data_IF_701250827804
#
_entry.id   IF_701250827804
#
_cell.length_a   1.000
_cell.length_b   1.000
_cell.length_c   1.000
_cell.angle_alpha   90.00
_cell.angle_beta   90.00
_cell.angle_gamma   90.00
#
_symmetry.space_group_name_H-M   'P 1'
#
loop_
_entity.id
_entity.type
_entity.pdbx_description
1 polymer ?
#
# COMPACT_ATOMS: atom_id res chain seq x y z
N UNK A 1 27.82 -64.56 53.50
CA UNK A 1 26.70 -63.69 52.73
C UNK A 1 26.88 -62.67 52.34
N UNK A 2 27.12 -61.76 51.66
CA UNK A 2 27.45 -60.40 51.56
C UNK A 2 27.88 -59.90 49.84
N UNK A 3 26.28 -59.21 49.76
CA UNK A 3 26.62 -58.89 48.08
C UNK A 3 26.57 -57.41 48.23
N UNK A 4 27.71 -56.68 47.86
CA UNK A 4 28.47 -55.46 47.53
C UNK A 4 27.14 -55.03 45.85
N UNK A 5 26.19 -54.07 46.08
CA UNK A 5 25.95 -53.55 44.86
C UNK A 5 26.90 -51.96 44.89
N UNK A 6 27.52 -51.59 43.60
CA UNK A 6 27.68 -50.47 43.42
C UNK A 6 27.29 -50.00 42.37
N UNK A 7 26.57 -49.04 41.93
CA UNK A 7 25.93 -48.11 40.57
C UNK A 7 27.05 -47.83 40.14
N UNK A 8 26.44 -47.77 38.41
CA UNK A 8 26.90 -47.08 37.58
C UNK A 8 26.37 -46.06 37.25
N UNK A 9 27.14 -44.98 37.26
CA UNK A 9 26.71 -43.75 36.78
C UNK A 9 26.75 -42.83 35.24
N UNK A 10 25.90 -43.50 34.31
CA UNK A 10 25.92 -42.89 32.94
C UNK A 10 25.66 -41.29 32.67
N UNK A 11 26.67 -40.69 32.67
CA UNK A 11 26.40 -39.24 32.30
C UNK A 11 26.60 -39.18 30.56
N UNK A 12 25.31 -37.79 30.55
CA UNK A 12 24.96 -37.60 29.27
C UNK A 12 25.75 -35.96 28.85
N UNK A 13 26.00 -36.81 27.82
CA UNK A 13 26.54 -35.17 27.25
C UNK A 13 25.36 -34.71 26.24
N UNK A 14 24.97 -33.28 26.82
CA UNK A 14 24.31 -33.04 26.05
C UNK A 14 25.02 -32.13 24.90
N UNK A 15 24.90 -32.28 23.76
CA UNK A 15 25.39 -31.93 22.25
C UNK A 15 24.56 -30.80 21.78
N UNK A 16 24.66 -29.95 22.15
CA UNK A 16 24.04 -28.78 21.39
C UNK A 16 24.72 -28.81 19.69
N UNK A 17 23.73 -28.84 19.16
CA UNK A 17 24.11 -28.50 17.72
C UNK A 17 23.63 -27.12 17.30
N UNK A 18 24.39 -26.44 16.53
CA UNK A 18 23.79 -24.98 16.34
C UNK A 18 22.91 -25.02 15.31
N UNK A 19 21.80 -24.25 15.54
CA UNK A 19 20.69 -24.53 14.67
C UNK A 19 21.19 -23.05 13.37
N UNK A 20 22.24 -24.21 12.32
CA UNK A 20 22.32 -23.05 11.04
C UNK A 20 21.40 -22.96 10.59
N UNK A 21 20.69 -21.24 10.71
CA UNK A 21 19.84 -20.69 10.09
C UNK A 21 19.38 -20.68 8.35
N UNK A 22 19.04 -21.58 8.02
CA UNK A 22 18.87 -22.10 6.71
C UNK A 22 18.54 -20.99 5.98
N UNK A 23 19.78 -20.22 5.53
CA UNK A 23 19.12 -19.66 4.41
C UNK A 23 18.39 -19.76 3.33
N UNK A 24 16.80 -18.93 3.46
CA UNK A 24 16.04 -19.58 2.82
C UNK A 24 16.55 -19.07 1.01
N UNK A 25 15.85 -20.06 0.24
CA UNK A 25 16.84 -20.29 -1.32
C UNK A 25 16.34 -18.54 -1.66
N UNK A 26 16.81 -17.52 -2.03
CA UNK A 26 16.64 -16.73 -2.97
C UNK A 26 15.79 -16.65 -4.11
N UNK A 27 14.25 -16.85 -3.99
CA UNK A 27 13.82 -17.31 -5.15
C UNK A 27 13.49 -15.95 -6.27
N UNK A 28 14.79 -15.95 -7.53
CA UNK A 28 14.65 -15.09 -8.24
C UNK A 28 13.34 -15.21 -9.37
N UNK A 29 12.61 -13.73 -8.95
CA UNK A 29 11.55 -12.97 -9.78
C UNK A 29 11.66 -13.00 -10.75
N UNK A 30 11.13 -13.45 -11.52
CA UNK A 30 10.54 -12.44 -12.80
C UNK A 30 11.16 -10.95 -12.74
N UNK A 31 11.57 -9.96 -14.11
CA UNK A 31 11.48 -9.19 -14.54
C UNK A 31 10.90 -8.90 -15.70
N UNK A 32 10.46 -7.51 -15.84
CA UNK A 32 9.95 -7.26 -17.32
C UNK A 32 11.52 -7.25 -18.19
N UNK A 33 11.37 -7.73 -19.04
CA UNK A 33 12.47 -7.12 -20.69
C UNK A 33 11.96 -6.09 -20.90
N UNK A 34 11.20 -5.21 -21.08
CA UNK A 34 11.22 -4.15 -21.60
C UNK A 34 9.96 -3.42 -20.70
N UNK A 35 10.00 -2.04 -20.93
CA UNK A 35 9.21 -1.04 -20.25
C UNK A 35 9.01 -0.26 -21.45
N UNK A 36 7.68 -0.47 -22.32
CA UNK A 36 7.00 0.43 -23.82
C UNK A 36 6.17 1.24 -22.64
N UNK A 37 5.83 2.17 -23.84
CA UNK A 37 4.71 3.12 -24.40
C UNK A 37 3.93 2.95 -25.17
N UNK A 38 3.04 3.39 -25.35
CA UNK A 38 1.83 3.62 -26.41
C UNK A 38 1.70 5.03 -27.27
N UNK A 39 2.55 5.14 -28.05
CA UNK A 39 2.23 6.24 -29.04
C UNK A 39 1.87 6.64 -30.00
N UNK A 40 0.98 5.18 -30.34
CA UNK A 40 0.27 5.03 -31.66
C UNK A 40 -0.88 4.32 -31.04
N UNK A 41 -2.35 4.65 -31.62
CA UNK A 41 -3.87 3.61 -31.76
C UNK A 41 -4.52 4.02 -30.33
N UNK A 42 -5.40 3.01 -30.07
CA UNK A 42 -6.27 3.18 -28.99
C UNK A 42 -4.79 3.20 -27.74
N UNK A 43 -5.56 4.26 -26.46
CA UNK A 43 -4.77 4.59 -25.36
C UNK A 43 -3.60 5.43 -25.53
N UNK A 44 -3.39 5.65 -26.71
CA UNK A 44 -1.79 6.60 -26.91
C UNK A 44 -1.98 7.37 -26.17
N UNK A 45 -0.61 8.09 -25.44
CA UNK A 45 -0.14 8.69 -24.76
C UNK A 45 0.84 9.71 -25.45
N UNK A 46 0.21 11.05 -24.88
CA UNK A 46 1.16 12.35 -25.91
C UNK A 46 2.24 12.21 -25.36
N UNK A 47 3.12 13.81 -26.09
CA UNK A 47 4.33 13.42 -25.59
C UNK A 47 4.46 14.08 -23.86
N UNK A 48 3.85 15.44 -23.43
CA UNK A 48 3.49 15.70 -22.45
C UNK A 48 2.75 14.49 -21.22
N UNK A 49 2.09 13.83 -21.71
CA UNK A 49 1.97 12.25 -20.76
C UNK A 49 3.16 11.45 -20.49
N UNK A 50 4.12 11.30 -21.41
CA UNK A 50 4.98 10.64 -20.99
C UNK A 50 6.13 11.48 -20.61
N UNK A 51 6.38 12.59 -20.16
CA UNK A 51 6.98 13.49 -19.38
C UNK A 51 6.40 13.63 -18.23
N UNK A 52 4.96 13.41 -18.06
CA UNK A 52 4.02 13.03 -17.13
C UNK A 52 4.71 11.81 -16.02
N UNK A 53 4.33 10.75 -17.31
CA UNK A 53 4.62 9.22 -16.70
C UNK A 53 6.17 9.55 -15.74
N UNK A 54 7.05 9.76 -16.86
CA UNK A 54 8.79 10.24 -15.82
C UNK A 54 8.15 10.59 -14.78
N UNK A 55 7.99 11.78 -14.39
CA UNK A 55 8.48 12.27 -13.59
C UNK A 55 7.49 11.45 -12.61
N UNK A 56 6.07 10.65 -12.79
CA UNK A 56 5.59 10.16 -11.34
C UNK A 56 6.22 8.46 -11.19
N UNK A 57 7.40 7.97 -11.98
CA UNK A 57 8.01 7.26 -12.07
C UNK A 57 8.85 7.69 -10.82
N UNK A 58 9.85 8.44 -11.00
CA UNK A 58 10.70 9.53 -9.93
C UNK A 58 9.83 9.38 -8.55
N UNK A 59 8.75 10.28 -8.79
CA UNK A 59 7.83 9.86 -7.30
C UNK A 59 7.45 8.61 -6.78
N UNK A 60 7.13 7.51 -7.67
CA UNK A 60 6.75 6.92 -7.30
C UNK A 60 8.27 6.17 -6.33
N UNK A 61 9.44 6.47 -7.13
CA UNK A 61 10.14 5.68 -6.38
C UNK A 61 10.81 6.28 -4.84
N UNK A 62 10.63 7.53 -4.89
CA UNK A 62 10.59 8.05 -4.02
C UNK A 62 10.32 7.84 -2.22
N UNK A 63 9.02 7.20 -2.49
CA UNK A 63 7.97 6.14 -1.45
C UNK A 63 8.18 4.91 -1.52
N UNK A 64 8.61 4.36 -2.59
CA UNK A 64 9.37 3.47 -2.43
C UNK A 64 11.16 3.13 -1.44
N UNK A 65 11.42 4.16 -1.67
CA UNK A 65 12.94 4.27 -1.24
C UNK A 65 12.41 4.44 0.31
N UNK A 66 11.85 5.51 0.35
CA UNK A 66 11.29 5.78 1.90
C UNK A 66 10.85 4.43 2.59
N UNK A 67 10.06 2.90 2.18
CA UNK A 67 9.57 2.19 2.96
C UNK A 67 10.79 1.67 3.31
N UNK A 68 11.62 1.50 2.41
CA UNK A 68 13.29 0.45 2.07
C UNK A 68 13.40 1.35 3.56
N UNK A 69 14.06 2.48 3.89
CA UNK A 69 15.03 3.19 4.36
C UNK A 69 13.83 2.31 5.70
N UNK A 70 12.56 2.98 5.79
CA UNK A 70 12.55 2.21 7.35
C UNK A 70 12.07 0.42 7.80
N UNK A 71 11.82 0.03 6.83
CA UNK A 71 12.27 -1.68 6.34
C UNK A 71 13.75 -1.91 7.53
N UNK A 72 14.92 -1.26 6.95
CA UNK A 72 15.86 -1.53 7.81
C UNK A 72 16.01 -0.97 9.24
N UNK A 73 15.15 -0.31 9.76
CA UNK A 73 15.28 -0.09 11.58
C UNK A 73 14.60 -1.61 11.82
N UNK A 74 15.55 -1.83 13.11
CA UNK A 74 15.25 -3.15 13.67
C UNK A 74 13.49 -2.84 14.56
N UNK A 75 12.90 -1.81 14.82
CA UNK A 75 11.98 -1.52 15.28
C UNK A 75 10.84 -1.84 14.34
N UNK A 76 10.67 -1.62 12.85
CA UNK A 76 9.75 -1.93 12.18
C UNK A 76 8.33 -2.24 12.40
N UNK A 77 8.56 -3.60 12.60
CA UNK A 77 7.48 -4.67 12.86
C UNK A 77 6.88 -4.54 14.37
N UNK A 78 7.59 -3.95 15.26
CA UNK A 78 7.06 -3.36 16.32
C UNK A 78 6.10 -1.50 16.18
N UNK A 79 6.60 -1.22 15.46
CA UNK A 79 6.10 -0.13 15.05
C UNK A 79 4.38 0.48 14.51
N UNK A 80 4.18 1.54 15.03
CA UNK A 80 2.61 1.71 14.39
C UNK A 80 1.96 1.80 13.19
N UNK A 81 3.01 2.15 12.36
CA UNK A 81 2.72 1.87 10.67
C UNK A 81 2.87 0.43 10.27
N UNK A 82 3.70 -0.33 11.27
CA UNK A 82 3.62 -1.78 10.50
C UNK A 82 2.80 -2.51 11.06
N UNK A 83 2.26 -2.15 12.74
CA UNK A 83 0.66 -2.50 12.51
C UNK A 83 -0.53 -2.51 12.01
N UNK A 84 -0.84 -1.12 11.58
CA UNK A 84 -2.05 -0.52 10.80
C UNK A 84 -1.90 -0.74 9.82
N UNK A 85 -0.74 -1.38 9.19
CA UNK A 85 -0.95 -1.45 7.73
C UNK A 85 -0.65 -3.20 7.14
N UNK A 86 -0.39 -3.87 8.46
CA UNK A 86 0.36 -5.11 7.98
C UNK A 86 0.20 -6.29 8.78
N UNK A 87 -0.57 -5.51 10.23
CA UNK A 87 -0.90 -6.69 11.29
C UNK A 87 0.52 -6.12 12.54
N UNK A 88 0.31 -7.26 13.22
CA UNK A 88 1.09 -7.49 14.84
C UNK A 88 2.50 -8.32 14.16
N UNK A 89 4.16 -7.90 15.43
CA UNK A 89 4.77 -8.56 14.89
C UNK A 89 4.72 -10.28 15.88
N UNK A 90 3.88 -10.39 15.79
CA UNK A 90 3.27 -11.89 16.27
C UNK A 90 3.36 -13.22 15.26
N UNK A 91 3.99 -12.67 13.95
CA UNK A 91 3.77 -13.35 12.78
C UNK A 91 2.96 -13.73 11.60
N UNK A 92 1.87 -12.57 12.06
CA UNK A 92 0.30 -12.50 11.01
C UNK A 92 0.45 -11.81 10.01
N UNK A 93 1.77 -11.17 9.76
CA UNK A 93 2.11 -10.01 8.84
C UNK A 93 2.99 -10.70 7.91
N UNK A 94 3.47 -9.59 6.69
CA UNK A 94 4.67 -10.37 5.69
C UNK A 94 5.56 -9.68 6.65
N UNK A 95 7.22 -10.43 6.32
CA UNK A 95 8.08 -10.63 7.01
C UNK A 95 8.85 -9.36 6.29
N UNK A 96 9.80 -8.80 6.78
CA UNK A 96 10.68 -7.42 6.32
C UNK A 96 11.37 -7.84 5.20
N UNK A 97 11.83 -9.29 4.94
CA UNK A 97 11.93 -9.32 3.73
C UNK A 97 11.11 -9.79 2.50
N UNK A 98 10.03 -9.85 2.78
CA UNK A 98 8.82 -10.24 1.99
C UNK A 98 9.00 -8.40 1.15
N UNK A 99 8.19 -8.06 2.07
CA UNK A 99 8.04 -6.38 2.44
C UNK A 99 9.50 -5.79 1.15
N UNK A 100 10.90 -5.82 1.63
CA UNK A 100 11.75 -5.46 0.98
C UNK A 100 11.45 -5.84 -0.75
N UNK A 101 11.89 -7.47 -0.61
CA UNK A 101 12.29 -8.03 -1.53
C UNK A 101 10.76 -8.30 -2.89
N UNK A 102 9.92 -8.10 -2.78
CA UNK A 102 8.50 -8.45 -3.11
C UNK A 102 7.87 -7.35 -3.34
N UNK A 103 7.79 -6.46 -2.84
CA UNK A 103 6.85 -5.14 -2.60
C UNK A 103 7.47 -3.94 -2.93
N UNK A 104 8.15 -3.32 -2.35
CA UNK A 104 9.13 -1.69 -2.13
C UNK A 104 9.91 -1.89 -3.19
N UNK A 105 11.25 -3.40 -3.27
CA UNK A 105 12.10 -2.58 -4.30
C UNK A 105 12.46 -3.13 -5.77
N UNK A 106 11.15 -4.08 -5.93
CA UNK A 106 10.09 -4.28 -6.81
C UNK A 106 9.28 -2.94 -7.49
N UNK A 107 9.46 -1.90 -6.99
CA UNK A 107 8.85 -0.87 -7.78
C UNK A 107 10.04 0.40 -8.33
N UNK A 108 11.09 -0.51 -7.59
CA UNK A 108 12.14 0.74 -8.36
C UNK A 108 12.75 0.09 -9.09
N UNK A 109 12.85 -1.70 -8.94
CA UNK A 109 13.25 -2.52 -10.14
C UNK A 109 12.68 -2.36 -11.42
N UNK A 110 11.27 -2.51 -11.54
CA UNK A 110 10.17 -2.63 -12.27
C UNK A 110 9.47 -1.71 -13.09
N UNK A 111 9.18 -0.41 -12.01
CA UNK A 111 8.50 0.73 -13.20
C UNK A 111 9.62 1.75 -13.24
N UNK A 112 10.27 1.56 -14.46
CA UNK A 112 11.24 2.62 -15.22
C UNK A 112 10.36 3.29 -16.17
N UNK A 113 11.24 4.59 -16.70
CA UNK A 113 9.96 5.30 -17.26
C UNK A 113 10.47 4.51 -18.81
N UNK A 114 9.39 4.47 -19.47
CA UNK A 114 9.68 3.65 -20.89
C UNK A 114 10.43 4.65 -21.72
N UNK A 115 11.11 3.10 -22.24
CA UNK A 115 11.89 3.30 -23.33
C UNK A 115 12.04 2.66 -24.17
N UNK A 116 10.61 2.03 -24.48
CA UNK A 116 10.64 1.63 -26.05
C UNK A 116 8.67 2.07 -26.20
N UNK A 117 8.79 2.53 -27.41
CA UNK A 117 7.74 2.87 -28.68
C UNK A 117 6.87 1.83 -28.84
N UNK A 118 5.92 1.80 -28.69
CA UNK A 118 4.80 0.76 -29.36
C UNK A 118 3.58 1.20 -29.77
N UNK A 119 2.86 0.39 -30.34
CA UNK A 119 1.35 1.08 -31.19
C UNK A 119 0.38 -0.14 -30.09
N UNK A 120 -0.72 0.08 -29.98
CA UNK A 120 -2.08 -0.92 -30.01
C UNK A 120 -3.28 -0.61 -30.60
N UNK A 121 -4.24 -1.39 -31.00
CA UNK A 121 -5.27 -1.38 -31.19
C UNK A 121 -6.20 -2.54 -30.69
N UNK A 122 -7.62 -2.23 -30.31
CA UNK A 122 -8.54 -2.89 -29.88
C UNK A 122 -8.95 -3.74 -30.44
N UNK A 123 -9.66 -3.35 -31.72
CA UNK A 123 -10.56 -3.68 -32.77
C UNK A 123 -9.79 -4.16 -34.06
N UNK A 124 -10.22 -5.54 -34.92
CA UNK A 124 -11.31 -6.40 -34.37
C UNK A 124 -10.57 -7.16 -32.94
N UNK A 125 -9.17 -7.24 -32.65
CA UNK A 125 -9.11 -7.95 -31.58
C UNK A 125 -7.57 -7.22 -30.69
N UNK A 126 -7.72 -7.36 -29.65
CA UNK A 126 -6.50 -6.59 -29.02
C UNK A 126 -4.79 -7.22 -29.55
N UNK A 127 -3.98 -5.90 -30.28
CA UNK A 127 -3.34 -6.55 -30.78
C UNK A 127 -2.31 -5.23 -31.09
N UNK A 128 -0.58 -5.76 -30.40
CA UNK A 128 0.43 -5.11 -30.29
C UNK A 128 1.39 -6.13 -31.58
N UNK A 129 1.99 -4.32 -32.34
CA UNK A 129 3.14 -5.09 -33.42
C UNK A 129 4.06 -6.05 -33.23
N UNK A 130 4.05 -6.90 -34.30
CA UNK A 130 5.39 -8.31 -33.70
C UNK A 130 6.61 -7.45 -33.21
N UNK A 131 6.93 -8.01 -32.18
CA UNK A 131 8.91 -7.26 -31.82
C UNK A 131 8.87 -5.77 -31.40
N UNK A 132 7.45 -5.59 -30.65
CA UNK A 132 7.46 -4.80 -29.96
C UNK A 132 7.52 -4.97 -28.26
N UNK A 133 6.85 -5.80 -27.83
CA UNK A 133 6.35 -6.17 -26.38
C UNK A 133 6.12 -8.00 -26.78
N UNK A 134 7.16 -8.02 -25.59
CA UNK A 134 6.32 -9.68 -25.14
C UNK A 134 5.60 -10.19 -24.07
N UNK A 135 4.99 -11.29 -23.69
CA UNK A 135 4.53 -11.57 -22.11
C UNK A 135 5.13 -10.68 -21.30
N UNK A 136 6.58 -10.49 -21.39
CA UNK A 136 7.40 -10.20 -20.19
C UNK A 136 7.90 -8.56 -20.10
N UNK A 137 7.09 -8.59 -20.86
CA UNK A 137 7.01 -6.61 -20.90
C UNK A 137 6.22 -5.43 -19.91
N UNK A 138 6.37 -4.05 -19.78
CA UNK A 138 5.68 -3.37 -19.13
C UNK A 138 4.94 -2.46 -20.16
N UNK A 139 3.85 -2.80 -20.71
CA UNK A 139 3.25 -1.48 -21.21
C UNK A 139 1.80 -0.41 -20.77
N UNK A 140 2.25 0.58 -20.76
CA UNK A 140 2.05 1.91 -20.04
C UNK A 140 1.21 2.27 -20.94
N UNK A 141 -0.03 2.85 -21.17
CA UNK A 141 -0.91 2.80 -22.28
C UNK A 141 -1.79 4.69 -20.94
N UNK A 142 -2.27 5.38 -21.95
CA UNK A 142 -3.33 6.58 -21.50
C UNK A 142 -4.53 6.66 -21.76
N UNK A 143 -4.94 6.08 -21.12
CA UNK A 143 -6.80 5.98 -21.34
C UNK A 143 -7.34 7.22 -21.56
N UNK A 144 -8.28 7.69 -22.04
CA UNK A 144 -9.14 8.76 -22.38
C UNK A 144 -10.38 7.89 -21.49
N UNK A 145 -11.53 9.15 -21.52
CA UNK A 145 -12.84 8.76 -21.26
C UNK A 145 -13.54 7.08 -21.55
N UNK A 146 -12.92 6.83 -22.45
CA UNK A 146 -13.04 4.78 -23.03
C UNK A 146 -12.50 3.74 -22.28
N UNK A 147 -12.91 3.14 -21.99
CA UNK A 147 -12.54 1.94 -20.92
C UNK A 147 -12.41 1.77 -19.92
N UNK A 148 -11.34 1.20 -18.94
CA UNK A 148 -11.46 1.03 -17.93
C UNK A 148 -11.57 2.34 -17.03
N UNK A 149 -11.01 3.71 -17.71
CA UNK A 149 -11.09 4.81 -17.65
C UNK A 149 -12.50 6.21 -17.34
N UNK A 150 -13.30 5.02 -17.83
CA UNK A 150 -15.06 5.49 -18.20
C UNK A 150 -15.56 6.06 -17.16
N UNK A 151 -15.23 5.72 -16.18
CA UNK A 151 -16.06 6.15 -14.63
C UNK A 151 -15.62 7.68 -14.31
N UNK A 152 -14.65 8.11 -14.67
CA UNK A 152 -14.07 9.54 -14.38
C UNK A 152 -13.59 9.30 -13.00
N UNK A 153 -13.62 8.10 -12.07
CA UNK A 153 -12.97 8.12 -10.82
C UNK A 153 -11.76 7.25 -10.99
N UNK A 154 -11.69 6.40 -11.39
CA UNK A 154 -9.74 5.56 -11.89
C UNK A 154 -8.90 6.68 -11.91
N UNK A 155 -7.86 6.43 -11.27
CA UNK A 155 -6.93 7.38 -11.26
C UNK A 155 -5.50 6.29 -12.36
N UNK A 156 -5.61 4.95 -11.91
CA UNK A 156 -4.99 4.19 -12.97
C UNK A 156 -5.32 2.85 -12.62
N UNK A 157 -5.08 1.82 -13.11
CA UNK A 157 -5.55 0.24 -13.05
C UNK A 157 -4.12 -0.54 -14.25
N UNK A 158 -4.20 -1.75 -13.26
CA UNK A 158 -3.24 -2.70 -14.04
C UNK A 158 -4.07 -4.30 -14.71
N UNK A 159 -3.66 -4.14 -15.52
CA UNK A 159 -3.90 -6.02 -16.31
C UNK A 159 -3.26 -6.51 -16.00
N UNK A 160 -2.93 -7.29 -15.37
CA UNK A 160 -1.17 -8.04 -15.61
C UNK A 160 -2.12 -10.17 -15.47
N UNK A 161 -1.03 -10.74 -15.52
CA UNK A 161 -1.19 -12.21 -15.37
C UNK A 161 -2.04 -12.34 -13.28
N UNK A 162 -2.55 -12.89 -13.32
CA UNK A 162 -2.56 -13.78 -11.80
C UNK A 162 -2.20 -15.05 -11.67
N UNK A 163 -1.80 -15.87 -10.73
CA UNK A 163 -1.62 -16.95 -10.41
C UNK A 163 -2.36 -18.15 -10.90
N UNK A 164 -3.74 -17.92 -11.43
CA UNK A 164 -4.30 -18.75 -11.88
C UNK A 164 -4.87 -18.31 -13.64
N UNK A 165 -4.56 -17.06 -14.41
CA UNK A 165 -4.93 -16.64 -15.46
C UNK A 165 -4.10 -15.47 -16.31
N UNK A 166 -3.69 -15.94 -17.44
CA UNK A 166 -2.55 -14.65 -18.00
C UNK A 166 -3.12 -13.09 -18.04
N UNK A 167 -1.97 -12.58 -18.17
CA UNK A 167 -2.96 -11.03 -18.79
C UNK A 167 -3.87 -11.20 -20.11
N UNK A 168 -5.12 -10.38 -20.09
CA UNK A 168 -6.13 -9.93 -21.26
C UNK A 168 -5.25 -9.78 -22.35
N UNK A 169 -4.33 -9.12 -22.72
CA UNK A 169 -3.86 -7.87 -23.62
C UNK A 169 -2.57 -9.38 -23.93
N UNK A 170 -2.56 -10.44 -23.21
CA UNK A 170 -0.67 -11.00 -23.20
C UNK A 170 0.51 -10.21 -22.66
N UNK A 171 0.44 -9.21 -21.86
CA UNK A 171 1.22 -8.51 -21.85
C UNK A 171 0.77 -7.61 -20.14
N UNK A 172 1.76 -7.39 -19.31
CA UNK A 172 1.18 -6.60 -18.75
C UNK A 172 1.11 -4.83 -19.28
N UNK A 173 -0.04 -4.49 -18.48
CA UNK A 173 -0.12 -3.68 -19.18
C UNK A 173 -0.73 -2.38 -17.54
N UNK A 174 -0.05 -0.93 -17.75
CA UNK A 174 -0.76 -0.38 -17.03
C UNK A 174 -1.15 0.79 -17.23
N UNK A 175 -2.70 1.23 -17.05
CA UNK A 175 -3.17 2.01 -18.04
C UNK A 175 -3.29 3.59 -17.31
N UNK A 176 -3.21 4.56 -17.03
CA UNK A 176 -3.36 5.82 -16.60
C UNK A 176 -4.35 6.37 -17.17
N UNK A 177 -5.33 7.12 -16.46
CA UNK A 177 -6.78 7.79 -16.59
C UNK A 177 -6.52 9.21 -16.38
N UNK A 178 -7.55 9.38 -17.58
CA UNK A 178 -7.63 11.16 -17.70
C UNK A 178 -6.99 12.03 -16.27
N UNK A 179 -7.71 11.41 -15.22
CA UNK A 179 -7.24 12.16 -13.64
C UNK A 179 -5.91 12.13 -13.34
N UNK A 180 -5.16 10.82 -13.74
CA UNK A 180 -3.74 10.91 -13.30
C UNK A 180 -3.23 12.03 -13.81
N UNK A 181 -3.17 12.16 -14.90
CA UNK A 181 -2.67 13.46 -16.01
C UNK A 181 -3.37 15.28 -15.18
N UNK A 182 -4.46 15.13 -14.70
CA UNK A 182 -4.72 16.70 -13.99
C UNK A 182 -4.02 17.30 -13.29
N UNK A 183 -3.36 18.35 -13.63
CA UNK A 183 -2.56 19.54 -13.64
C UNK A 183 -2.68 19.72 -11.55
N UNK A 184 -4.08 19.86 -11.45
CA UNK A 184 -4.16 20.30 -9.70
C UNK A 184 -4.32 18.90 -8.95
N UNK A 185 -4.03 17.67 -9.26
CA UNK A 185 -3.20 16.44 -8.57
C UNK A 185 -2.27 16.96 -7.43
N UNK A 186 -1.97 16.50 -5.92
CA UNK A 186 -1.35 17.16 -5.19
C UNK A 186 -0.24 16.10 -5.51
N UNK A 187 1.16 16.63 -5.14
CA UNK A 187 2.30 16.59 -5.68
C UNK A 187 2.51 15.52 -3.96
N UNK A 188 3.77 14.55 -4.22
CA UNK A 188 3.73 13.80 -2.72
C UNK A 188 4.16 14.43 -1.44
N UNK A 189 4.50 15.81 -1.65
CA UNK A 189 4.99 16.51 -0.38
C UNK A 189 3.68 17.10 -0.23
N UNK A 190 2.74 17.44 -1.12
CA UNK A 190 1.31 17.93 -0.35
C UNK A 190 0.46 16.61 0.17
N UNK A 191 0.71 15.27 0.04
CA UNK A 191 0.06 14.22 0.16
C UNK A 191 0.49 13.86 1.30
N UNK A 192 2.16 14.20 1.70
CA UNK A 192 2.44 14.10 3.14
C UNK A 192 2.17 15.17 4.06
N UNK A 193 2.06 16.04 3.91
CA UNK A 193 1.77 17.04 4.65
C UNK A 193 0.05 17.04 5.03
N UNK A 194 -0.86 16.65 3.93
CA UNK A 194 -2.55 16.50 4.32
C UNK A 194 -2.71 15.03 4.89
N UNK A 195 -1.47 14.23 4.90
CA UNK A 195 -1.56 13.09 5.73
C UNK A 195 -1.20 13.04 7.20
N UNK A 196 -0.34 13.83 7.22
CA UNK A 196 0.44 14.55 8.78
C UNK A 196 -0.76 15.72 9.31
N UNK A 197 -1.40 16.03 8.75
CA UNK A 197 -2.69 16.92 9.43
C UNK A 197 -3.89 16.46 9.56
N UNK A 198 -4.21 14.94 8.67
CA UNK A 198 -6.04 15.01 8.44
C UNK A 198 -5.81 13.34 8.82
N UNK A 199 -4.41 12.50 8.52
CA UNK A 199 -4.23 10.77 8.79
C UNK A 199 -5.39 10.59 7.79
N UNK A 200 -5.66 10.95 6.31
CA UNK A 200 -6.62 10.61 5.68
C UNK A 200 -5.80 10.89 4.16
N UNK A 201 -5.95 9.46 3.12
CA UNK A 201 -5.28 9.69 1.76
C UNK A 201 -5.68 10.36 1.12
N UNK A 202 -7.33 11.05 1.14
CA UNK A 202 -7.38 12.37 0.36
C UNK A 202 -6.93 12.55 -1.13
N UNK A 203 -6.70 13.54 -1.76
CA UNK A 203 -6.10 13.47 -3.04
C UNK A 203 -4.70 12.87 -3.72
N UNK A 204 -4.61 11.91 -3.69
CA UNK A 204 -3.78 11.00 -4.14
C UNK A 204 -2.85 11.26 -5.14
N UNK A 205 -1.06 11.77 -4.88
CA UNK A 205 -0.40 11.77 -5.46
C UNK A 205 0.09 10.39 -6.62
N UNK A 206 0.60 11.12 -7.97
CA UNK A 206 1.07 10.03 -9.01
C UNK A 206 1.75 9.06 -8.52
N UNK A 207 2.88 9.55 -7.85
CA UNK A 207 3.83 8.62 -7.08
C UNK A 207 2.76 7.17 -5.98
N UNK A 208 2.25 7.81 -5.27
CA UNK A 208 1.48 6.77 -4.06
C UNK A 208 0.63 5.85 -5.39
N UNK A 209 -0.32 6.53 -6.40
CA UNK A 209 -0.79 5.55 -7.22
C UNK A 209 0.14 4.70 -7.64
N UNK A 210 1.33 4.73 -8.43
CA UNK A 210 1.84 3.86 -9.22
C UNK A 210 2.63 3.10 -7.82
N UNK A 211 2.78 3.42 -7.16
CA UNK A 211 3.28 2.55 -5.46
C UNK A 211 2.10 1.56 -5.52
N UNK A 212 1.18 2.17 -5.64
CA UNK A 212 -0.37 1.28 -4.86
C UNK A 212 -0.48 -0.04 -6.46
N UNK A 213 -0.26 0.76 -7.52
CA UNK A 213 -0.31 -0.10 -9.08
C UNK A 213 0.57 -1.48 -9.32
N UNK A 214 1.63 -0.70 -9.08
CA UNK A 214 2.93 -1.83 -9.27
C UNK A 214 2.41 -3.43 -8.10
N UNK A 215 2.05 -3.40 -7.37
CA UNK A 215 1.46 -4.70 -6.29
C UNK A 215 0.40 -5.61 -6.76
N UNK A 216 -0.48 -4.87 -7.90
CA UNK A 216 -0.96 -6.14 -8.65
C UNK A 216 -0.28 -7.02 -9.94
N UNK A 217 1.20 -6.31 -10.24
CA UNK A 217 1.88 -7.01 -11.35
C UNK A 217 2.25 -8.01 -10.45
N UNK A 218 2.13 -9.29 -10.87
CA UNK A 218 2.42 -10.56 -10.94
C UNK A 218 4.27 -10.83 -10.95
N UNK A 219 4.41 -10.27 -12.03
CA UNK A 219 5.88 -10.07 -12.60
C UNK A 219 6.48 -9.66 -11.70
N UNK A 220 6.43 -8.25 -11.23
CA UNK A 220 7.08 -7.56 -10.34
C UNK A 220 7.27 -8.44 -8.94
N UNK A 221 5.66 -8.68 -8.15
CA UNK A 221 5.89 -8.79 -7.03
C UNK A 221 6.33 -9.96 -6.72
N UNK A 222 5.77 -11.23 -7.72
CA UNK A 222 6.53 -13.20 -7.94
C UNK A 222 5.01 -13.61 -7.38
N UNK A 223 4.88 -15.04 -7.49
CA UNK A 223 3.61 -15.26 -6.94
C UNK A 223 3.77 -15.67 -5.90
N UNK A 224 2.10 -15.69 -5.02
CA UNK A 224 1.75 -15.43 -3.90
C UNK A 224 1.84 -14.26 -3.49
N UNK A 225 2.87 -13.11 -4.03
CA UNK A 225 2.67 -11.93 -3.50
C UNK A 225 2.18 -10.61 -4.33
N UNK A 226 1.03 -11.17 -5.28
CA UNK A 226 0.21 -10.09 -5.90
C UNK A 226 -0.54 -9.74 -4.54
N UNK A 227 -0.99 -8.44 -5.12
CA UNK A 227 -2.05 -7.90 -4.49
C UNK A 227 -3.23 -7.86 -4.90
N UNK A 228 -4.61 -7.62 -4.53
CA UNK A 228 -5.57 -6.89 -5.10
C UNK A 228 -6.27 -5.64 -4.19
N UNK A 229 -7.25 -5.33 -5.17
CA UNK A 229 -8.20 -4.32 -4.61
C UNK A 229 -9.22 -4.59 -3.67
N UNK A 230 -9.36 -4.98 -2.54
CA UNK A 230 -10.20 -5.90 -1.31
C UNK A 230 -11.44 -5.22 -1.66
N UNK A 231 -12.52 -5.61 -1.85
CA UNK A 231 -13.81 -4.94 -1.18
C UNK A 231 -13.97 -4.26 -0.32
N UNK A 232 -14.48 -3.55 0.24
CA UNK A 232 -14.79 -2.78 1.50
C UNK A 232 -15.65 -3.56 2.12
N UNK A 233 -15.09 -4.22 3.62
CA UNK A 233 -16.29 -4.75 4.48
C UNK A 233 -17.27 -3.65 5.06
N UNK A 234 -16.46 -3.13 5.32
CA UNK A 234 -17.29 -1.38 6.19
C UNK A 234 -18.30 -0.89 5.16
N UNK A 235 -18.13 -0.32 4.15
CA UNK A 235 -19.39 0.04 2.89
C UNK A 235 -20.45 0.47 3.78
N UNK A 236 -20.76 1.40 3.65
CA UNK A 236 -22.52 1.97 4.27
C UNK A 236 -22.53 2.14 6.13
N UNK A 237 -21.60 1.35 6.70
CA UNK A 237 -21.61 1.48 8.31
C UNK A 237 -20.90 2.43 8.93
N UNK A 238 -19.66 2.65 7.97
CA UNK A 238 -18.85 4.13 8.40
C UNK A 238 -19.21 5.42 7.27
N UNK A 239 -18.30 6.14 7.77
CA UNK A 239 -18.28 7.07 6.31
C UNK A 239 -17.19 6.76 5.25
N UNK A 240 -16.71 5.40 5.25
CA UNK A 240 -16.60 5.38 3.87
C UNK A 240 -17.47 4.94 2.86
N UNK A 241 -17.19 5.90 1.67
CA UNK A 241 -18.09 5.73 0.82
C UNK A 241 -17.56 4.99 -0.51
N UNK A 242 -16.67 4.25 -0.85
CA UNK A 242 -15.95 3.59 -1.95
C UNK A 242 -16.13 2.05 -1.35
N UNK A 243 -16.87 1.20 -2.61
CA UNK A 243 -17.18 -0.31 -2.49
C UNK A 243 -16.00 -0.85 -2.25
N UNK A 244 -14.60 -0.38 -2.41
CA UNK A 244 -13.31 -0.62 -2.74
C UNK A 244 -12.70 -0.39 -1.41
N UNK A 245 -11.82 -0.85 -0.63
CA UNK A 245 -11.21 -0.60 0.86
C UNK A 245 -9.72 0.35 0.64
N UNK A 246 -9.84 1.56 0.12
CA UNK A 246 -8.76 2.57 -0.21
C UNK A 246 -8.91 3.60 0.89
N UNK A 247 -9.78 3.27 1.45
CA UNK A 247 -9.45 4.59 2.58
C UNK A 247 -8.29 4.07 4.01
N UNK A 248 -7.93 5.10 4.75
CA UNK A 248 -7.00 4.62 5.74
C UNK A 248 -7.53 3.56 6.72
N UNK A 249 -9.14 4.08 7.40
CA UNK A 249 -9.90 3.70 8.13
C UNK A 249 -10.39 2.49 7.67
N UNK A 250 -10.80 1.56 6.11
CA UNK A 250 -10.77 0.50 5.99
C UNK A 250 -9.58 -0.08 6.35
N UNK A 251 -8.69 0.20 5.25
CA UNK A 251 -7.55 -0.49 5.38
C UNK A 251 -6.52 -1.20 6.80
N UNK A 252 -6.48 0.04 8.03
CA UNK A 252 -6.31 -0.19 9.24
C UNK A 252 -7.27 -1.34 9.52
N UNK A 253 -8.65 -1.89 9.24
CA UNK A 253 -9.32 -2.39 9.73
C UNK A 253 -9.83 -4.21 9.49
N UNK A 254 -8.71 -4.01 8.48
CA UNK A 254 -9.00 -5.49 7.77
C UNK A 254 -7.82 -6.14 8.66
N UNK A 255 -8.38 -8.13 8.48
CA UNK A 255 -7.39 -8.63 9.22
C UNK A 255 -5.91 -8.67 8.46
N UNK A 256 -4.91 -9.52 9.18
CA UNK A 256 -3.55 -9.28 8.71
C UNK A 256 -3.52 -9.59 7.57
N UNK A 257 -4.15 -10.72 7.35
CA UNK A 257 -3.67 -11.52 5.83
C UNK A 257 -4.42 -10.96 4.87
N UNK A 258 -5.88 -10.31 5.00
CA UNK A 258 -6.12 -8.90 3.98
C UNK A 258 -4.98 -7.86 3.80
N UNK A 259 -4.72 -7.41 5.08
CA UNK A 259 -4.16 -6.37 5.11
C UNK A 259 -3.11 -7.02 4.18
N UNK A 260 -2.10 -7.86 4.07
CA UNK A 260 -0.72 -7.86 3.23
C UNK A 260 -1.33 -8.68 1.70
N UNK A 261 -2.54 -8.48 1.18
CA UNK A 261 -3.55 -8.64 0.29
C UNK A 261 -4.07 -7.44 -0.50
N UNK A 262 -4.56 -6.41 0.44
CA UNK A 262 -5.03 -4.94 -0.18
C UNK A 262 -3.48 -3.98 -0.97
N UNK A 263 -3.69 -3.95 -2.19
CA UNK A 263 -2.68 -3.34 -2.77
C UNK A 263 -2.68 -1.56 -2.14
N UNK A 264 -3.57 -1.01 -1.86
CA UNK A 264 -3.43 0.56 -1.04
C UNK A 264 -2.99 0.48 0.05
N UNK A 265 -2.35 -0.92 0.96
CA UNK A 265 -1.88 -0.83 2.46
C UNK A 265 -0.03 -0.99 1.87
N UNK A 266 0.22 -1.17 1.12
CA UNK A 266 1.10 -1.17 0.88
C UNK A 266 1.58 0.75 0.16
N UNK A 267 0.85 1.03 -0.46
CA UNK A 267 1.20 2.30 -0.61
C UNK A 267 1.19 3.61 -0.02
N UNK A 268 -0.17 3.30 1.56
CA UNK A 268 -0.09 4.05 2.56
C UNK A 268 0.96 3.97 3.92
N UNK A 269 1.45 2.46 4.47
CA UNK A 269 2.18 1.65 4.60
C UNK A 269 3.45 3.14 3.86
N UNK A 270 4.05 3.23 2.42
CA UNK A 270 5.02 3.99 1.93
C UNK A 270 5.18 5.54 2.91
N UNK A 271 3.58 5.90 2.40
CA UNK A 271 3.18 7.04 2.85
C UNK A 271 3.57 7.33 4.17
N UNK A 272 2.79 6.58 5.07
CA UNK A 272 3.01 6.60 6.49
C UNK A 272 4.61 6.87 7.15
N UNK A 273 5.25 6.07 6.93
CA UNK A 273 6.93 6.02 7.07
C UNK A 273 7.70 7.17 6.73
N UNK A 274 6.99 7.98 5.38
CA UNK A 274 7.88 9.03 5.21
C UNK A 274 7.35 10.23 5.27
N UNK A 275 5.81 10.43 6.11
CA UNK A 275 5.31 11.30 6.96
C UNK A 275 5.63 10.94 8.32
N UNK A 276 6.53 9.91 8.77
CA UNK A 276 6.40 9.46 10.55
C UNK A 276 7.61 8.80 10.41
N UNK A 277 8.93 8.84 9.88
CA UNK A 277 10.18 8.28 10.09
C UNK A 277 10.22 7.53 11.43
N UNK A 278 10.08 6.12 11.28
CA UNK A 278 10.56 5.23 12.49
C UNK A 278 12.23 5.44 12.92
N UNK A 279 12.06 5.80 14.27
CA UNK A 279 13.41 6.73 14.75
C UNK A 279 13.83 4.85 15.77
N UNK A 280 15.36 5.40 15.82
CA UNK A 280 15.77 4.23 16.36
C UNK A 280 15.35 4.02 18.39
N UNK A 281 14.59 4.82 18.79
CA UNK A 281 14.50 5.02 20.41
C UNK A 281 13.39 4.49 20.53
N UNK A 282 13.93 3.24 21.06
CA UNK A 282 12.67 2.70 21.99
C UNK A 282 12.89 2.21 23.37
N UNK A 283 12.05 2.00 24.38
CA UNK A 283 10.38 2.15 24.05
C UNK A 283 9.77 2.49 25.63
N UNK A 284 9.55 3.60 25.46
CA UNK A 284 8.60 4.44 26.88
C UNK A 284 8.72 5.64 26.62
N UNK A 285 8.48 5.99 24.81
CA UNK A 285 7.85 7.05 24.68
C UNK A 285 6.00 7.35 25.13
N UNK A 286 6.13 7.88 26.04
CA UNK A 286 5.21 8.33 26.67
C UNK A 286 3.69 7.79 26.45
N UNK A 287 3.23 6.80 27.88
CA UNK A 287 1.47 7.11 27.96
C UNK A 287 0.81 8.27 27.34
N UNK A 288 -0.29 8.37 26.79
CA UNK A 288 -0.54 9.36 26.07
C UNK A 288 -1.48 9.86 27.35
N UNK A 289 -0.91 11.55 27.23
CA UNK A 289 -1.38 12.16 28.62
C UNK A 289 -2.97 12.06 28.19
N UNK A 290 -3.27 11.68 29.65
CA UNK A 290 -5.28 10.98 29.35
C UNK A 290 -6.34 12.81 28.75
N UNK A 291 -6.69 12.17 27.42
CA UNK A 291 -7.17 13.06 26.96
C UNK A 291 -8.30 14.23 27.73
N UNK A 292 -8.46 15.00 27.74
CA UNK A 292 -9.14 16.08 28.93
C UNK A 292 -10.34 15.62 28.62
N UNK A 293 -11.44 15.22 28.86
CA UNK A 293 -12.67 14.85 28.22
C UNK A 293 -13.33 16.03 28.51
N UNK A 294 -13.54 16.83 27.61
CA UNK A 294 -14.49 17.99 27.85
C UNK A 294 -15.68 17.48 27.41
N UNK A 295 -16.39 16.62 28.11
CA UNK A 295 -17.80 16.24 28.56
C UNK A 295 -18.24 16.85 29.44
N UNK A 296 -18.17 17.90 29.72
CA UNK A 296 -18.98 18.42 30.63
C UNK A 296 -20.22 18.75 30.67
N UNK A 297 -20.97 17.39 31.03
CA UNK A 297 -22.21 17.46 30.91
C UNK A 297 -22.75 18.54 32.21
N UNK A 298 -23.46 19.12 31.09
CA UNK A 298 -24.15 20.38 31.06
C UNK A 298 -25.65 19.74 31.42
N UNK A 299 -25.73 19.59 32.98
CA UNK A 299 -26.76 19.69 33.10
C UNK A 299 -27.74 20.71 33.55
N UNK A 300 -28.60 21.01 32.66
CA UNK A 300 -29.60 22.14 32.39
C UNK A 300 -30.55 21.61 33.16
N UNK A 301 -30.81 21.62 34.27
CA UNK A 301 -31.69 21.60 35.00
C UNK A 301 -32.84 23.07 34.79
N UNK A 302 -34.13 22.39 33.88
CA UNK A 302 -35.24 23.20 33.60
C UNK A 302 -36.13 22.92 35.07
N UNK A 303 -36.62 23.78 35.90
CA UNK A 303 -36.35 24.32 36.67
C UNK A 303 -38.33 25.04 36.67
N UNK A 304 -39.10 24.30 36.13
CA UNK A 304 -40.74 24.82 36.26
C UNK A 304 -40.73 25.56 37.84
N UNK A 305 -41.00 26.67 37.68
CA UNK A 305 -41.86 27.86 38.63
C UNK A 305 -42.26 29.01 38.05
N UNK A 306 -43.50 29.11 38.03
CA UNK A 306 -44.36 30.03 38.51
C UNK A 306 -45.85 29.92 39.67
N UNK A 307 -46.03 30.62 40.14
CA UNK A 307 -45.89 32.38 39.96
C UNK A 307 -46.23 32.47 41.75
N UNK A 308 -45.79 33.92 41.54
CA UNK A 308 -46.71 34.87 42.58
C UNK A 308 -46.03 36.21 43.24
N UNK A 309 -46.71 37.67 42.84
CA UNK A 309 -47.03 38.70 43.21
C UNK A 309 -46.40 39.06 44.38
N UNK A 310 -45.65 40.22 44.64
CA UNK A 310 -46.14 41.55 44.87
C UNK A 310 -45.45 42.57 44.52
N UNK A 311 -46.03 43.63 44.51
CA UNK A 311 -45.96 45.04 45.00
C UNK A 311 -44.78 45.79 45.39
N UNK A 312 -44.61 47.25 45.12
CA UNK A 312 -43.72 48.87 45.59
C UNK A 312 -42.47 48.75 45.40
N UNK A 313 -41.86 49.80 45.10
CA UNK A 313 -42.55 51.05 44.95
C UNK A 313 -41.04 52.27 45.12
N UNK A 314 -41.32 53.33 44.83
CA UNK A 314 -40.48 54.98 44.62
C UNK A 314 -38.82 54.07 43.72
N UNK A 315 -38.20 55.44 43.08
CA UNK A 315 -38.47 57.03 42.94
C UNK A 315 -38.41 57.51 41.30
#
# INVERSE_FOLDING_TARGET
>A
MSFTFRSFLAGSLLAVSPIVAAEEPIVKRARFDAEAVIVKGTWSCTPEQILTIDQAVVDAHEFANEALTALKNPNVLSSPAYYNWFGSDTGDGPSVATLRDRHYQVVIDSLKPPSVETAFRFKPEPFFPPNTVTENSLVVGCSGATGPCADGAMVAGVNSATESQPAVFGTTMLLLCETFFDTTRASNKKMIENWRAEGSVGDMSRGFALVHEVQHMLIATGDGERADDLNNPFFGIVDDRSEDCYSANCCSRLSAAEKAKNAQNYAIFALDVTAFPITNEQPNACQAPARPSTLAKTTIIISFGHPYSHAASAS
#
